data_IF_238285934800
#
_entry.id   IF_238285934800
#
_cell.length_a   1.000
_cell.length_b   1.000
_cell.length_c   1.000
_cell.angle_alpha   90.00
_cell.angle_beta   90.00
_cell.angle_gamma   90.00
#
_symmetry.space_group_name_H-M   'P 1'
#
loop_
_entity.id
_entity.type
_entity.pdbx_description
1 polymer ?
#
# COMPACT_ATOMS: atom_id res chain seq x y z
N UNK A 1 -24.86 -7.52 -53.18
CA UNK A 1 -22.99 -7.14 -52.49
C UNK A 1 -23.51 -6.66 -51.24
N UNK A 2 -25.04 -7.01 -50.40
CA UNK A 2 -24.71 -6.34 -49.37
C UNK A 2 -24.74 -7.55 -47.64
N UNK A 3 -24.02 -8.24 -48.31
CA UNK A 3 -24.14 -9.49 -47.06
C UNK A 3 -23.09 -9.81 -46.95
N UNK A 4 -21.85 -9.20 -47.61
CA UNK A 4 -20.38 -9.62 -47.45
C UNK A 4 -19.83 -8.54 -46.12
N UNK A 5 -20.66 -6.93 -46.28
CA UNK A 5 -20.13 -5.84 -45.23
C UNK A 5 -21.23 -6.14 -44.12
N UNK A 6 -21.82 -6.82 -43.32
CA UNK A 6 -22.44 -7.24 -42.18
C UNK A 6 -21.33 -7.66 -41.40
N UNK A 7 -20.84 -8.94 -41.87
CA UNK A 7 -19.71 -9.91 -41.44
C UNK A 7 -18.55 -9.40 -40.98
N UNK A 8 -17.73 -8.39 -41.73
CA UNK A 8 -16.95 -7.58 -41.54
C UNK A 8 -17.20 -6.48 -39.92
N UNK A 9 -18.53 -6.38 -39.58
CA UNK A 9 -18.46 -5.34 -38.59
C UNK A 9 -18.02 -5.70 -37.33
N UNK A 10 -18.73 -7.16 -37.30
CA UNK A 10 -18.23 -8.20 -35.76
C UNK A 10 -17.41 -8.20 -35.45
N UNK A 11 -16.19 -8.26 -36.18
CA UNK A 11 -14.73 -8.53 -35.82
C UNK A 11 -13.88 -6.77 -35.49
N UNK A 12 -14.67 -6.24 -34.71
CA UNK A 12 -14.22 -5.54 -34.17
C UNK A 12 -14.45 -4.76 -32.56
N UNK A 13 -14.63 -5.76 -31.56
CA UNK A 13 -15.21 -6.06 -30.60
C UNK A 13 -13.73 -6.05 -29.87
N UNK A 14 -12.49 -5.01 -30.03
CA UNK A 14 -11.51 -5.09 -29.30
C UNK A 14 -11.54 -5.64 -27.83
N UNK A 15 -11.09 -6.51 -27.16
CA UNK A 15 -10.96 -6.82 -26.04
C UNK A 15 -9.43 -6.09 -25.23
N UNK A 16 -9.87 -5.40 -24.59
CA UNK A 16 -8.96 -4.10 -24.04
C UNK A 16 -8.39 -4.81 -22.98
N UNK A 17 -7.52 -5.32 -23.19
CA UNK A 17 -6.30 -6.01 -21.54
C UNK A 17 -6.40 -4.85 -20.90
N UNK A 18 -6.74 -5.06 -19.84
CA UNK A 18 -6.08 -3.88 -19.28
C UNK A 18 -5.41 -3.75 -17.82
N UNK A 19 -3.87 -3.12 -18.54
CA UNK A 19 -2.75 -3.51 -17.87
C UNK A 19 -2.35 -3.56 -16.23
N UNK A 20 -2.61 -4.25 -15.71
CA UNK A 20 -2.27 -4.49 -14.03
C UNK A 20 -1.16 -4.45 -14.27
N UNK A 21 -0.90 -3.43 -13.63
CA UNK A 21 0.53 -2.53 -12.49
C UNK A 21 0.66 -3.19 -11.48
N UNK A 22 1.61 -4.23 -11.10
CA UNK A 22 2.34 -4.89 -9.74
C UNK A 22 3.11 -3.37 -8.90
N UNK A 23 2.31 -2.94 -8.34
CA UNK A 23 3.54 -2.20 -6.97
C UNK A 23 3.45 -2.92 -5.70
N UNK A 24 4.62 -2.06 -5.27
CA UNK A 24 4.85 -2.61 -3.40
C UNK A 24 4.74 -1.40 -2.16
N UNK A 25 3.94 -2.38 -1.50
CA UNK A 25 3.44 -1.50 -0.71
C UNK A 25 4.61 -0.38 0.31
N UNK A 26 5.07 0.52 0.93
CA UNK A 26 6.13 1.38 1.41
C UNK A 26 5.93 1.27 2.82
N UNK A 27 4.66 1.58 3.12
CA UNK A 27 4.28 1.61 5.00
C UNK A 27 4.34 -0.07 5.73
N UNK A 28 4.57 0.23 6.58
CA UNK A 28 4.77 -1.22 7.51
C UNK A 28 3.30 -1.37 7.59
N UNK A 29 2.49 -0.45 7.90
CA UNK A 29 0.75 -0.79 8.09
C UNK A 29 -0.10 -0.45 7.14
N UNK A 30 -0.81 -0.90 6.38
CA UNK A 30 -1.66 -0.23 5.92
C UNK A 30 -2.85 -1.30 5.43
N UNK A 31 -3.83 -0.62 4.82
CA UNK A 31 -5.23 -1.32 4.57
C UNK A 31 -5.66 -0.51 3.15
N UNK A 32 -6.36 -1.81 2.25
CA UNK A 32 -6.93 -1.79 1.28
C UNK A 32 -8.68 -1.78 2.03
N UNK A 33 -9.33 -0.64 1.62
CA UNK A 33 -10.58 -0.26 2.11
C UNK A 33 -11.55 -0.29 0.78
N UNK A 34 -12.62 -0.83 1.54
CA UNK A 34 -13.92 -0.66 0.66
C UNK A 34 -13.99 0.74 -0.55
N UNK A 35 -14.51 1.58 0.05
CA UNK A 35 -13.85 2.86 -0.38
C UNK A 35 -13.10 3.39 -0.40
N UNK A 36 -12.56 4.54 -1.60
CA UNK A 36 -11.79 5.48 -1.17
C UNK A 36 -11.36 6.47 -0.43
N UNK A 37 -11.68 6.38 0.84
CA UNK A 37 -11.83 7.19 1.73
C UNK A 37 -11.27 6.78 3.02
N UNK A 38 -10.10 7.35 4.10
CA UNK A 38 -9.37 6.71 5.08
C UNK A 38 -10.27 6.00 6.36
N UNK A 39 -11.49 6.74 6.49
CA UNK A 39 -12.48 6.19 7.31
C UNK A 39 -13.10 4.91 6.55
N UNK A 40 -13.30 4.52 5.65
CA UNK A 40 -14.32 3.41 5.26
C UNK A 40 -13.67 1.63 5.56
N UNK A 41 -14.80 0.75 5.76
CA UNK A 41 -14.10 -0.04 6.19
C UNK A 41 -13.03 -0.87 5.58
N UNK A 42 -12.32 -1.56 6.43
CA UNK A 42 -10.75 -2.20 5.85
C UNK A 42 -11.58 -3.28 5.66
N UNK A 43 -10.80 -4.04 4.29
CA UNK A 43 -11.52 -5.11 3.23
C UNK A 43 -10.54 -6.34 3.67
N UNK A 44 -9.01 -5.61 3.54
CA UNK A 44 -7.92 -6.14 3.73
C UNK A 44 -6.80 -5.49 4.29
N UNK A 45 -5.70 -6.17 4.88
CA UNK A 45 -4.49 -5.43 5.38
C UNK A 45 -3.38 -5.83 4.76
N UNK A 46 -2.29 -5.10 4.53
CA UNK A 46 -1.36 -5.02 3.50
C UNK A 46 -0.41 -4.96 4.55
N UNK A 47 1.03 -5.62 4.57
CA UNK A 47 2.20 -5.42 5.20
C UNK A 47 3.40 -4.96 4.66
N UNK A 48 4.38 -4.31 4.59
CA UNK A 48 5.83 -4.07 3.95
C UNK A 48 5.92 -5.33 3.18
N UNK A 49 6.31 -4.21 1.97
CA UNK A 49 6.74 -5.29 1.21
C UNK A 49 5.59 -5.89 0.22
N UNK A 50 4.97 -5.94 1.05
CA UNK A 50 3.38 -6.79 0.02
C UNK A 50 3.13 -6.61 -1.49
N UNK A 51 2.63 -7.39 -2.14
CA UNK A 51 2.53 -6.86 -3.95
C UNK A 51 1.46 -7.31 -4.11
N UNK A 52 0.95 -5.52 -4.84
CA UNK A 52 -0.62 -5.43 -5.05
C UNK A 52 -0.62 -4.96 -6.70
N UNK A 53 -1.93 -5.53 -7.01
CA UNK A 53 -2.07 -4.98 -8.49
C UNK A 53 -3.10 -3.99 -8.68
N UNK A 54 -2.32 -2.79 -9.44
CA UNK A 54 -3.58 -1.73 -9.27
C UNK A 54 -3.97 -1.94 -10.51
N UNK A 55 -5.46 -2.17 -10.41
CA UNK A 55 -6.52 -2.20 -11.82
C UNK A 55 -6.59 -0.54 -12.14
N UNK A 56 -7.22 0.64 -11.31
CA UNK A 56 -7.63 1.70 -11.76
C UNK A 56 -6.87 2.42 -10.82
N UNK A 57 -6.38 3.90 -11.58
CA UNK A 57 -5.59 4.86 -10.83
C UNK A 57 -6.93 6.49 -10.73
N UNK A 58 -7.16 6.25 -9.61
CA UNK A 58 -8.05 7.76 -9.60
C UNK A 58 -7.26 8.86 -8.24
N UNK A 59 -6.89 9.56 -9.42
CA UNK A 59 -6.26 10.78 -8.39
C UNK A 59 -5.32 10.23 -7.14
N UNK A 60 -5.59 10.27 -6.07
CA UNK A 60 -4.78 10.19 -4.70
C UNK A 60 -4.89 8.73 -4.36
N UNK A 61 -5.88 8.25 -5.18
CA UNK A 61 -6.15 6.64 -4.32
C UNK A 61 -6.06 5.79 -5.70
N UNK A 62 -5.84 4.89 -5.30
CA UNK A 62 -5.87 3.48 -6.69
C UNK A 62 -6.76 2.53 -6.32
N UNK A 63 -7.58 2.24 -7.29
CA UNK A 63 -8.63 0.63 -7.24
C UNK A 63 -7.29 -0.82 -7.07
N UNK A 64 -7.04 -1.22 -6.65
CA UNK A 64 -6.49 -2.52 -6.41
C UNK A 64 -6.84 -3.77 -6.34
N UNK A 65 -6.58 -5.04 -6.88
CA UNK A 65 -6.67 -6.37 -6.21
C UNK A 65 -5.43 -7.04 -5.10
N UNK A 66 -5.79 -7.97 -4.01
CA UNK A 66 -4.72 -8.50 -3.42
C UNK A 66 -5.55 -9.71 -2.66
N UNK A 67 -5.16 -10.68 -3.12
CA UNK A 67 -5.86 -12.06 -2.43
C UNK A 67 -6.86 -12.07 -2.95
N UNK A 68 -7.50 -11.77 -4.17
CA UNK A 68 -8.73 -12.17 -4.87
C UNK A 68 -9.83 -11.16 -4.07
N UNK A 69 -9.17 -10.09 -3.01
CA UNK A 69 -10.03 -8.51 -2.67
C UNK A 69 -9.86 -7.77 -3.47
N UNK A 70 -10.41 -6.78 -3.88
CA UNK A 70 -10.27 -5.72 -4.75
C UNK A 70 -11.21 -4.61 -3.43
N UNK A 71 -10.12 -3.52 -3.84
CA UNK A 71 -10.51 -2.50 -3.22
C UNK A 71 -9.51 -1.07 -3.00
N UNK A 72 -10.23 -0.03 -2.53
CA UNK A 72 -9.09 1.17 -2.54
C UNK A 72 -7.94 1.29 -1.41
N UNK A 73 -6.67 1.69 -2.55
CA UNK A 73 -5.82 2.05 -1.65
C UNK A 73 -4.93 3.56 -1.58
N UNK A 74 -4.76 3.77 -0.77
CA UNK A 74 -3.82 5.56 -0.92
C UNK A 74 -2.38 5.78 -1.15
N UNK A 75 -2.23 6.83 -2.34
CA UNK A 75 -0.76 6.85 -2.88
C UNK A 75 0.06 6.66 -1.78
N UNK A 76 0.26 7.08 -0.80
CA UNK A 76 1.08 7.26 0.15
C UNK A 76 1.24 6.12 0.53
N UNK A 77 0.33 4.78 0.56
CA UNK A 77 0.69 3.90 0.82
C UNK A 77 1.85 2.70 -0.05
N UNK A 78 1.95 3.30 -0.88
CA UNK A 78 2.30 2.30 -2.29
C UNK A 78 4.14 2.90 -2.70
N UNK A 79 4.52 2.49 -3.54
CA UNK A 79 5.71 3.02 -4.62
C UNK A 79 5.22 2.09 -6.08
N UNK A 80 5.42 3.47 -6.64
CA UNK A 80 4.83 2.92 -8.38
C UNK A 80 6.60 2.58 -8.64
N UNK A 81 7.30 1.38 -8.15
CA UNK A 81 8.34 0.88 -8.78
C UNK A 81 7.97 0.58 -10.20
N UNK A 82 8.62 1.84 -11.36
CA UNK A 82 8.62 0.99 -12.65
C UNK A 82 10.17 0.40 -12.51
N UNK A 83 10.05 -1.11 -12.31
CA UNK A 83 11.13 -1.74 -12.38
C UNK A 83 11.61 -2.02 -13.85
N UNK A 84 12.87 -1.05 -13.87
CA UNK A 84 13.43 -1.69 -15.14
C UNK A 84 14.41 -2.04 -14.86
N UNK A 85 14.65 -3.77 -14.27
CA UNK A 85 15.72 -4.46 -13.74
C UNK A 85 16.50 -4.61 -15.36
N UNK A 86 17.12 -3.65 -15.11
CA UNK A 86 18.51 -3.87 -16.16
C UNK A 86 20.09 -3.60 -15.48
N UNK A 87 20.51 -5.96 -15.31
CA UNK A 87 21.46 -6.26 -14.48
C UNK A 87 21.94 -5.93 -13.51
N UNK A 88 21.33 -6.30 -12.35
CA UNK A 88 22.56 -6.42 -11.04
C UNK A 88 21.89 -7.99 -10.73
N UNK A 89 22.88 -8.73 -10.94
CA UNK A 89 23.06 -10.20 -10.80
C UNK A 89 23.14 -10.17 -8.88
N UNK A 90 21.93 -10.18 -8.42
CA UNK A 90 22.12 -10.15 -6.57
C UNK A 90 21.49 -11.61 -6.51
N UNK A 91 22.32 -12.45 -6.20
CA UNK A 91 21.86 -13.80 -5.37
C UNK A 91 20.63 -13.37 -4.64
N UNK A 92 19.58 -14.46 -4.61
CA UNK A 92 18.77 -14.85 -3.57
C UNK A 92 19.04 -15.24 -3.16
N UNK A 93 19.25 -14.59 -1.05
CA UNK A 93 18.36 -15.34 -0.37
C UNK A 93 19.18 -14.43 1.43
N UNK A 94 18.76 -13.19 1.23
CA UNK A 94 17.77 -12.33 2.52
C UNK A 94 16.87 -11.76 2.95
N UNK A 95 16.20 -12.43 2.87
CA UNK A 95 14.54 -11.76 4.01
C UNK A 95 15.33 -11.51 5.29
N UNK A 96 16.36 -10.09 4.99
CA UNK A 96 16.81 -9.31 5.97
C UNK A 96 15.73 -8.41 6.60
N UNK A 97 15.17 -8.85 8.17
CA UNK A 97 14.14 -8.65 8.70
C UNK A 97 14.97 -6.77 9.04
N UNK A 98 13.72 -6.01 9.38
CA UNK A 98 13.23 -4.92 9.87
C UNK A 98 15.02 -3.97 10.40
N UNK A 99 15.28 -4.66 11.60
CA UNK A 99 16.36 -4.29 12.17
C UNK A 99 17.66 -4.66 11.30
N UNK A 100 18.33 -4.93 10.04
CA UNK A 100 19.44 -4.99 9.67
C UNK A 100 19.58 -3.40 8.27
N UNK A 101 18.50 -3.49 7.93
CA UNK A 101 18.85 -2.09 7.09
C UNK A 101 18.39 -0.87 7.64
N UNK A 102 18.39 -0.48 8.84
CA UNK A 102 18.99 1.03 9.81
C UNK A 102 20.81 1.16 9.37
N UNK A 103 21.30 -0.20 8.93
CA UNK A 103 23.08 -0.03 9.72
C UNK A 103 23.30 0.45 8.81
N UNK A 104 23.44 0.67 7.50
CA UNK A 104 24.67 0.96 6.43
C UNK A 104 24.61 2.88 5.94
N UNK A 105 24.14 3.59 6.79
CA UNK A 105 23.70 5.02 6.42
C UNK A 105 23.82 5.88 7.52
N UNK A 106 23.09 5.81 8.45
CA UNK A 106 23.07 6.38 9.52
C UNK A 106 22.73 6.33 10.91
N UNK A 107 23.83 5.86 11.35
CA UNK A 107 24.76 6.06 12.55
C UNK A 107 23.75 5.99 14.03
N UNK A 108 22.43 5.80 14.09
CA UNK A 108 21.60 6.05 15.29
C UNK A 108 21.45 4.61 15.96
N UNK A 109 21.82 3.96 16.83
CA UNK A 109 21.52 2.93 17.56
C UNK A 109 20.68 3.41 18.35
N UNK A 110 19.48 2.75 19.18
CA UNK A 110 18.49 3.62 20.17
C UNK A 110 19.22 3.35 21.25
N UNK A 111 19.76 2.02 21.55
CA UNK A 111 20.04 0.99 22.52
C UNK A 111 21.64 1.77 23.20
N UNK A 112 22.51 2.27 22.07
CA UNK A 112 23.73 2.75 22.09
C UNK A 112 23.60 4.20 22.70
N UNK A 113 22.33 4.96 21.96
CA UNK A 113 22.05 6.35 22.44
C UNK A 113 21.62 6.29 23.96
N UNK A 114 21.26 5.43 24.54
CA UNK A 114 20.17 5.22 26.11
C UNK A 114 21.50 4.90 27.06
N UNK A 115 22.50 4.03 26.72
CA UNK A 115 23.30 3.70 27.37
C UNK A 115 24.67 4.91 27.39
N UNK A 116 24.82 5.87 26.44
CA UNK A 116 25.79 6.75 26.59
C UNK A 116 25.11 8.24 26.70
N UNK A 117 23.17 8.11 26.75
CA UNK A 117 22.66 9.30 27.81
C UNK A 117 21.50 9.46 28.78
N UNK A 118 22.16 8.42 29.73
CA UNK A 118 21.19 7.88 30.75
C UNK A 118 20.00 8.37 31.33
N UNK A 119 19.83 10.52 31.24
CA UNK A 119 18.69 10.71 31.07
C UNK A 119 17.92 11.27 29.92
N UNK A 120 17.89 10.43 28.94
CA UNK A 120 17.21 10.73 28.43
C UNK A 120 15.59 9.58 27.76
N UNK A 121 14.45 10.69 28.03
CA UNK A 121 13.50 9.83 28.19
C UNK A 121 12.83 9.44 26.87
N UNK A 122 12.60 8.28 26.01
CA UNK A 122 11.92 8.21 24.95
C UNK A 122 11.02 7.99 25.28
N UNK A 123 10.40 7.97 26.40
CA UNK A 123 8.39 7.92 26.83
C UNK A 123 7.57 8.25 26.13
N UNK A 124 7.71 9.50 25.03
CA UNK A 124 6.65 10.34 24.28
C UNK A 124 7.07 10.02 23.39
N UNK A 125 8.35 9.34 22.97
CA UNK A 125 8.15 8.41 21.74
C UNK A 125 7.90 7.25 21.54
N UNK A 126 7.76 6.53 22.18
CA UNK A 126 7.63 5.21 22.20
C UNK A 126 5.64 5.11 22.63
N UNK A 127 5.50 6.19 23.50
CA UNK A 127 3.51 6.23 23.44
C UNK A 127 3.14 6.85 22.01
N UNK A 128 3.79 7.53 21.28
CA UNK A 128 3.55 7.95 19.54
C UNK A 128 3.47 6.96 19.02
N UNK A 129 4.56 5.91 18.97
CA UNK A 129 4.85 4.65 18.25
C UNK A 129 3.72 3.48 18.44
N UNK A 130 3.73 3.42 19.93
CA UNK A 130 3.00 2.26 20.15
C UNK A 130 1.05 3.01 20.26
N UNK A 131 0.93 3.65 19.64
CA UNK A 131 -0.44 4.83 19.78
C UNK A 131 -0.95 4.09 18.50
N UNK A 132 -2.21 3.37 18.55
CA UNK A 132 -3.05 2.63 17.70
C UNK A 132 -4.55 3.40 17.54
N UNK A 133 -4.75 3.52 16.39
CA UNK A 133 -6.39 4.18 16.12
C UNK A 133 -6.96 2.57 16.00
N UNK A 134 -8.01 2.22 16.87
CA UNK A 134 -8.77 0.73 16.14
C UNK A 134 -9.99 1.33 15.28
N UNK A 135 -10.53 0.57 14.49
CA UNK A 135 -11.09 0.87 13.24
C UNK A 135 -13.12 1.17 14.07
N UNK A 136 -13.35 0.47 15.30
CA UNK A 136 -14.11 0.69 15.80
C UNK A 136 -14.38 2.90 16.42
N UNK A 137 -12.64 3.38 16.61
CA UNK A 137 -12.98 4.49 17.02
C UNK A 137 -12.47 5.51 15.80
N UNK A 138 -12.46 4.71 14.53
CA UNK A 138 -12.53 5.42 13.69
C UNK A 138 -13.90 5.76 12.71
N UNK A 139 -14.50 4.52 13.59
CA UNK A 139 -16.09 4.62 12.97
C UNK A 139 -17.07 5.62 14.02
N UNK A 140 -16.77 5.48 15.33
CA UNK A 140 -17.59 6.36 16.44
C UNK A 140 -16.75 8.17 15.89
N UNK A 141 -15.88 7.53 15.45
CA UNK A 141 -15.16 9.40 15.01
C UNK A 141 -16.09 10.38 13.76
N UNK A 142 -15.96 9.11 12.84
CA UNK A 142 -16.85 9.41 11.74
C UNK A 142 -18.23 9.43 11.77
N UNK A 143 -18.95 8.61 12.38
CA UNK A 143 -20.26 9.40 13.25
C UNK A 143 -20.62 10.54 13.45
N UNK A 144 -20.00 10.99 14.78
CA UNK A 144 -19.71 12.17 15.74
C UNK A 144 -19.30 13.09 14.74
N UNK A 145 -18.38 13.33 13.92
CA UNK A 145 -18.23 14.23 12.85
C UNK A 145 -18.91 14.13 11.47
N UNK A 146 -20.08 13.76 11.48
CA UNK A 146 -21.35 13.93 10.60
C UNK A 146 -20.89 13.16 9.26
N UNK A 147 -19.69 12.69 9.35
CA UNK A 147 -18.81 11.70 8.02
C UNK A 147 -19.94 10.92 7.59
N UNK A 148 -19.74 11.54 5.71
CA UNK A 148 -20.79 9.73 5.25
C UNK A 148 -20.23 8.68 5.45
N UNK A 149 -20.63 7.88 6.58
CA UNK A 149 -20.40 6.70 6.06
C UNK A 149 -20.86 5.90 4.94
N UNK A 150 -20.27 4.91 4.09
CA UNK A 150 -21.20 4.50 3.14
C UNK A 150 -22.27 3.59 3.37
#
# INVERSE_FOLDING_TARGET
MGRFLLVFSILLIGVTFSKAENVRVLSSVNAIREECRFFSPVKARVNYNDEISIINKRGDWNWVSFLDEEGCIHNSAITERKVTLTNLDVSSDQIVSHNEISLAGKGFFQELYMFTNPNTKFGTLEAIESFEVTDAQLEEFAEQGSLKLP
#
